data_IF_676782019126
#
_entry.id   IF_676782019126
#
_cell.length_a   1.000
_cell.length_b   1.000
_cell.length_c   1.000
_cell.angle_alpha   90.00
_cell.angle_beta   90.00
_cell.angle_gamma   90.00
#
_symmetry.space_group_name_H-M   'P 1'
#
loop_
_entity.id
_entity.type
_entity.pdbx_description
1 polymer ?
#
# COMPACT_ATOMS: atom_id res chain seq x y z
N UNK A 1 8.75 -4.19 19.35
CA UNK A 1 7.55 -3.38 19.25
C UNK A 1 6.85 -3.51 18.14
N UNK A 2 7.20 -4.49 17.26
CA UNK A 2 5.87 -4.86 16.28
C UNK A 2 5.12 -5.54 16.46
N UNK A 3 4.53 -6.79 17.56
CA UNK A 3 3.28 -7.18 17.53
C UNK A 3 2.07 -6.50 17.62
N UNK A 4 2.14 -5.32 18.90
CA UNK A 4 1.12 -4.85 19.24
C UNK A 4 0.03 -4.51 17.90
N UNK A 5 0.86 -3.58 16.62
CA UNK A 5 0.07 -3.07 15.58
C UNK A 5 -0.89 -4.78 15.03
N UNK A 6 -0.62 -5.53 14.87
CA UNK A 6 -1.06 -6.49 14.01
C UNK A 6 -2.03 -7.29 15.22
N UNK A 7 -2.32 -7.47 16.31
CA UNK A 7 -2.99 -7.68 16.66
C UNK A 7 -4.89 -6.93 16.90
N UNK A 8 -4.31 -5.65 16.81
CA UNK A 8 -5.34 -4.58 16.69
C UNK A 8 -6.40 -4.94 14.87
N UNK A 9 -5.60 -5.33 14.19
CA UNK A 9 -5.79 -5.71 12.72
C UNK A 9 -7.25 -6.84 12.76
N UNK A 10 -6.21 -8.11 13.72
CA UNK A 10 -7.30 -9.29 13.73
C UNK A 10 -8.30 -9.47 14.92
N UNK A 11 -8.42 -8.41 15.84
CA UNK A 11 -9.04 -8.13 16.60
C UNK A 11 -10.53 -7.13 15.95
N UNK A 12 -9.84 -6.59 15.06
CA UNK A 12 -10.95 -5.73 14.20
C UNK A 12 -12.03 -6.63 13.33
N UNK A 13 -11.50 -7.63 12.71
CA UNK A 13 -11.62 -8.56 11.74
C UNK A 13 -12.72 -9.63 12.49
N UNK A 14 -12.05 -9.64 13.93
CA UNK A 14 -13.40 -10.69 14.55
C UNK A 14 -14.39 -9.68 15.02
N UNK A 15 -14.02 -8.75 15.90
CA UNK A 15 -15.12 -7.79 16.43
C UNK A 15 -16.38 -7.67 15.05
N UNK A 16 -15.96 -7.11 13.75
CA UNK A 16 -17.15 -6.73 12.55
C UNK A 16 -17.84 -8.36 12.39
N UNK A 17 -16.99 -9.51 12.10
CA UNK A 17 -18.11 -10.56 12.03
C UNK A 17 -18.89 -11.02 13.20
N UNK A 18 -18.31 -11.13 14.40
CA UNK A 18 -19.66 -10.96 15.65
C UNK A 18 -20.39 -9.89 15.37
N UNK A 19 -20.37 -8.67 15.29
CA UNK A 19 -21.94 -7.85 14.95
C UNK A 19 -22.21 -7.92 13.90
N UNK A 20 -21.74 -8.52 13.00
CA UNK A 20 -23.14 -9.30 11.94
C UNK A 20 -24.31 -10.13 12.06
N UNK A 21 -24.20 -10.90 13.26
CA UNK A 21 -24.74 -12.30 13.37
C UNK A 21 -25.70 -11.60 14.46
N UNK A 22 -25.72 -10.61 15.04
CA UNK A 22 -26.99 -9.96 15.97
C UNK A 22 -28.04 -9.01 15.60
N UNK A 23 -27.82 -8.42 13.85
CA UNK A 23 -28.71 -8.24 13.12
C UNK A 23 -29.63 -8.56 12.85
N UNK A 24 -30.51 -9.34 13.17
CA UNK A 24 -31.81 -9.62 12.35
C UNK A 24 -33.12 -9.55 13.23
N UNK A 25 -33.93 -8.12 12.46
CA UNK A 25 -35.27 -8.06 12.73
C UNK A 25 -36.44 -9.01 12.88
N UNK A 26 -36.56 -9.47 13.95
CA UNK A 26 -38.04 -10.10 14.26
C UNK A 26 -39.34 -8.80 13.74
N UNK A 27 -39.92 -10.24 12.57
CA UNK A 27 -41.20 -9.74 12.42
C UNK A 27 -42.28 -9.70 12.75
N UNK A 28 -43.18 -8.10 12.49
CA UNK A 28 -44.22 -7.81 13.05
C UNK A 28 -45.49 -8.67 12.97
N UNK A 29 -46.31 -9.69 13.99
CA UNK A 29 -47.75 -10.09 13.24
C UNK A 29 -48.44 -9.02 13.18
N UNK A 30 -49.48 -9.02 12.13
CA UNK A 30 -50.55 -8.77 11.64
C UNK A 30 -52.15 -8.57 12.76
N UNK A 31 -52.89 -7.41 12.72
CA UNK A 31 -53.96 -7.82 12.75
C UNK A 31 -54.56 -6.66 12.30
N UNK A 32 -55.80 -5.93 11.50
CA UNK A 32 -56.61 -5.14 11.41
C UNK A 32 -57.09 -4.68 12.58
N UNK A 33 -58.02 -3.17 12.03
CA UNK A 33 -59.41 -2.82 11.28
C UNK A 33 -59.71 -1.14 10.56
N UNK A 34 -60.33 -1.22 9.20
CA UNK A 34 -60.90 0.04 9.10
C UNK A 34 -60.74 1.47 9.52
N UNK A 35 -61.00 2.69 8.16
CA UNK A 35 -61.71 2.33 7.47
C UNK A 35 -61.17 3.84 6.25
N UNK A 36 -61.65 3.72 5.22
CA UNK A 36 -61.81 4.85 4.05
C UNK A 36 -61.12 5.61 3.87
N UNK A 37 -60.10 6.37 2.56
CA UNK A 37 -60.80 7.03 1.48
C UNK A 37 -59.56 6.97 0.46
N UNK A 38 -60.21 6.98 -1.19
CA UNK A 38 -58.92 6.60 -2.10
C UNK A 38 -57.91 7.70 -2.26
N UNK A 39 -57.18 7.70 -2.19
CA UNK A 39 -55.95 8.38 -3.07
C UNK A 39 -55.30 7.68 -4.44
N UNK A 40 -55.19 8.21 -5.49
CA UNK A 40 -54.64 7.63 -6.91
C UNK A 40 -52.86 7.21 -6.48
N UNK A 41 -52.73 5.70 -7.18
CA UNK A 41 -51.58 5.12 -7.13
C UNK A 41 -50.83 6.06 -7.90
N UNK A 42 -49.34 6.43 -7.77
CA UNK A 42 -47.99 6.06 -8.82
C UNK A 42 -48.09 4.84 -9.01
N UNK A 43 -47.80 4.36 -9.85
CA UNK A 43 -46.96 3.03 -10.96
C UNK A 43 -45.69 2.49 -10.21
N UNK A 44 -46.01 1.55 -9.35
CA UNK A 44 -45.08 0.69 -8.83
C UNK A 44 -44.18 0.00 -9.65
N UNK A 45 -42.95 0.84 -10.59
CA UNK A 45 -41.86 -0.53 -10.77
C UNK A 45 -42.01 -1.27 -10.22
N UNK A 46 -41.88 -1.92 -10.80
CA UNK A 46 -41.86 -4.11 -10.35
C UNK A 46 -40.45 -3.93 -10.63
N UNK A 47 -39.29 -3.42 -10.02
CA UNK A 47 -37.48 -3.82 -9.87
C UNK A 47 -37.31 -5.19 -9.35
N UNK A 48 -36.73 -5.80 -10.72
CA UNK A 48 -36.59 -7.44 -10.49
C UNK A 48 -36.14 -7.77 -9.23
N UNK A 49 -36.12 -8.68 -8.14
CA UNK A 49 -34.52 -9.09 -7.63
C UNK A 49 -33.67 -8.99 -7.74
N UNK A 50 -32.82 -8.13 -7.69
CA UNK A 50 -31.27 -8.74 -7.88
C UNK A 50 -30.86 -9.95 -7.07
N UNK A 51 -30.80 -10.69 -8.76
CA UNK A 51 -30.11 -11.72 -8.10
C UNK A 51 -29.07 -11.88 -7.47
N UNK A 52 -28.87 -12.60 -5.99
CA UNK A 52 -27.88 -12.61 -4.99
C UNK A 52 -26.83 -13.29 -5.99
N UNK A 53 -25.46 -12.65 -6.04
CA UNK A 53 -24.24 -13.51 -6.98
C UNK A 53 -23.66 -14.77 -6.40
N UNK A 54 -24.29 -15.60 -6.90
CA UNK A 54 -24.40 -17.19 -6.74
C UNK A 54 -22.14 -17.36 -6.63
N UNK A 55 -21.74 -16.76 -5.54
CA UNK A 55 -20.69 -16.83 -5.72
C UNK A 55 -19.89 -18.35 -5.32
N UNK A 56 -19.40 -18.58 -6.33
CA UNK A 56 -18.68 -20.26 -6.48
C UNK A 56 -17.85 -20.27 -5.59
N UNK A 57 -17.99 -20.18 -4.22
CA UNK A 57 -16.94 -20.80 -2.81
C UNK A 57 -15.85 -21.91 -3.70
N UNK A 58 -14.71 -21.36 -3.96
CA UNK A 58 -13.47 -22.74 -4.56
C UNK A 58 -13.41 -23.46 -3.24
N UNK A 59 -14.11 -24.50 -3.48
CA UNK A 59 -14.15 -26.13 -3.04
C UNK A 59 -12.69 -26.89 -3.76
N UNK A 60 -11.95 -28.08 -3.36
CA UNK A 60 -11.61 -28.63 -3.85
C UNK A 60 -12.17 -29.32 -4.97
N UNK A 61 -13.46 -29.48 -5.58
CA UNK A 61 -14.22 -29.90 -6.66
C UNK A 61 -14.44 -28.73 -7.91
N UNK A 62 -14.65 -27.73 -7.20
CA UNK A 62 -14.33 -26.66 -7.74
C UNK A 62 -13.50 -26.09 -8.38
N UNK A 63 -12.70 -26.80 -8.12
CA UNK A 63 -10.53 -26.39 -8.64
C UNK A 63 -10.54 -27.39 -9.87
N UNK A 64 -11.41 -28.94 -9.51
CA UNK A 64 -10.87 -30.20 -9.99
C UNK A 64 -9.29 -30.43 -9.05
N UNK A 65 -9.21 -30.29 -7.79
CA UNK A 65 -8.21 -30.88 -7.45
C UNK A 65 -7.86 -31.91 -6.62
N UNK A 66 -7.47 -33.08 -7.28
CA UNK A 66 -7.58 -34.02 -5.98
C UNK A 66 -5.93 -34.03 -5.62
N UNK A 67 -6.03 -33.83 -4.31
CA UNK A 67 -5.12 -33.72 -2.87
C UNK A 67 -3.80 -34.45 -3.32
N UNK A 68 -4.00 -35.66 -3.53
CA UNK A 68 -3.00 -36.89 -3.53
C UNK A 68 -2.11 -36.77 -5.36
N UNK A 69 -2.67 -35.57 -6.46
CA UNK A 69 -2.11 -35.36 -7.67
C UNK A 69 -1.04 -33.69 -7.41
N UNK A 70 -1.51 -32.99 -6.16
CA UNK A 70 -0.54 -32.26 -5.90
C UNK A 70 0.48 -32.55 -4.88
N UNK A 71 0.08 -32.97 -3.91
CA UNK A 71 0.97 -32.84 -3.42
C UNK A 71 2.66 -33.14 -3.76
N UNK A 72 2.32 -34.49 -4.71
CA UNK A 72 3.73 -34.80 -5.81
C UNK A 72 4.13 -33.28 -6.53
N UNK A 73 3.51 -32.34 -6.42
CA UNK A 73 3.80 -30.89 -7.88
C UNK A 73 4.23 -30.51 -7.20
N UNK A 74 3.98 -30.34 -5.98
CA UNK A 74 4.61 -28.94 -5.28
C UNK A 74 5.98 -29.12 -4.09
N UNK A 75 6.29 -30.40 -4.79
CA UNK A 75 7.44 -31.17 -4.01
C UNK A 75 8.45 -31.56 -5.12
N UNK A 76 7.67 -31.56 -6.32
CA UNK A 76 8.75 -31.90 -7.22
C UNK A 76 9.77 -30.67 -7.20
N UNK A 77 11.15 -30.44 -7.07
CA UNK A 77 11.98 -30.13 -6.49
C UNK A 77 12.03 -28.76 -7.13
N UNK A 78 11.32 -28.03 -6.51
CA UNK A 78 11.86 -26.63 -6.72
C UNK A 78 13.88 -26.04 -6.49
N UNK A 79 14.49 -27.01 -6.19
CA UNK A 79 15.69 -27.47 -5.01
C UNK A 79 16.59 -27.77 -6.79
N UNK A 80 15.98 -29.04 -7.46
CA UNK A 80 16.90 -28.95 -9.01
C UNK A 80 16.73 -28.08 -10.22
N UNK A 81 15.57 -27.47 -9.99
CA UNK A 81 15.46 -26.13 -10.62
C UNK A 81 16.30 -25.06 -10.68
N UNK A 82 16.53 -25.23 -9.58
CA UNK A 82 17.86 -24.57 -8.96
C UNK A 82 19.46 -24.51 -9.42
N UNK A 83 19.50 -25.76 -9.68
CA UNK A 83 20.73 -26.43 -10.27
C UNK A 83 21.12 -26.07 -11.56
N UNK A 84 20.31 -25.84 -12.21
CA UNK A 84 20.43 -26.01 -13.84
C UNK A 84 20.75 -27.02 -14.15
N UNK A 85 20.47 -28.37 -13.36
CA UNK A 85 20.82 -29.66 -13.98
C UNK A 85 19.96 -30.35 -15.54
N UNK A 86 20.79 -30.65 -16.26
CA UNK A 86 20.65 -30.94 -17.71
C UNK A 86 19.84 -31.75 -17.74
N UNK A 87 19.64 -32.50 -16.68
CA UNK A 87 18.88 -33.94 -16.43
C UNK A 87 17.24 -33.66 -16.32
N UNK A 88 16.41 -32.34 -16.39
CA UNK A 88 15.29 -31.94 -16.32
C UNK A 88 15.06 -30.85 -17.38
N UNK A 89 15.12 -31.84 -18.40
CA UNK A 89 14.41 -30.96 -19.82
C UNK A 89 12.70 -31.46 -19.44
N UNK A 90 12.18 -31.08 -19.01
CA UNK A 90 11.05 -30.92 -18.83
C UNK A 90 10.75 -29.79 -20.19
N UNK A 91 9.88 -30.65 -21.34
CA UNK A 91 8.96 -29.64 -22.00
C UNK A 91 8.56 -28.40 -21.53
N UNK A 92 8.79 -27.50 -22.17
CA UNK A 92 8.25 -25.88 -22.06
C UNK A 92 6.22 -25.74 -21.57
N UNK A 93 5.48 -26.99 -22.01
CA UNK A 93 4.68 -27.27 -21.92
C UNK A 93 4.20 -27.99 -20.55
N UNK A 94 4.80 -29.06 -20.08
CA UNK A 94 4.89 -29.60 -19.11
C UNK A 94 5.57 -28.95 -17.97
N UNK A 95 6.35 -28.14 -18.23
CA UNK A 95 6.89 -26.93 -17.27
C UNK A 95 5.83 -26.15 -16.71
N UNK A 96 5.07 -25.13 -17.95
CA UNK A 96 3.90 -24.25 -17.18
C UNK A 96 2.55 -25.05 -17.36
N UNK A 97 2.49 -26.42 -17.62
CA UNK A 97 0.99 -27.15 -16.65
C UNK A 97 1.61 -27.33 -14.86
N UNK A 98 3.18 -27.93 -14.96
CA UNK A 98 3.39 -27.75 -13.30
C UNK A 98 3.13 -26.91 -12.94
N UNK A 99 3.88 -25.44 -13.34
CA UNK A 99 3.75 -24.62 -12.59
C UNK A 99 2.24 -23.66 -12.40
N UNK A 100 0.83 -24.34 -13.18
CA UNK A 100 -0.13 -23.66 -12.75
C UNK A 100 -0.74 -25.08 -11.58
N UNK A 101 -0.54 -26.23 -12.03
CA UNK A 101 -0.82 -26.77 -11.07
C UNK A 101 -0.45 -26.39 -9.24
N UNK A 102 0.50 -25.69 -9.72
CA UNK A 102 1.56 -25.71 -7.99
C UNK A 102 0.41 -24.08 -7.84
N UNK A 103 0.49 -23.45 -8.56
CA UNK A 103 -0.60 -22.11 -8.38
C UNK A 103 -1.93 -22.33 -8.06
N UNK A 104 -2.56 -23.15 -8.39
CA UNK A 104 -3.42 -23.42 -7.81
C UNK A 104 -4.00 -24.37 -6.51
N UNK A 105 -2.84 -25.51 -6.56
CA UNK A 105 -2.53 -25.74 -5.27
C UNK A 105 -2.30 -25.07 -4.17
N UNK A 106 -1.44 -23.82 -4.21
CA UNK A 106 -1.39 -22.44 -3.11
C UNK A 106 -2.46 -21.75 -3.41
N UNK A 107 -3.29 -21.62 -4.28
CA UNK A 107 -4.57 -20.76 -4.23
C UNK A 107 -5.72 -21.31 -3.37
N UNK A 108 -5.67 -22.67 -3.76
CA UNK A 108 -7.09 -23.59 -3.05
C UNK A 108 -6.40 -23.28 -1.42
N UNK A 109 -5.17 -23.85 -0.88
CA UNK A 109 -4.93 -23.60 0.13
C UNK A 109 -4.93 -22.16 0.91
N UNK A 110 -5.39 -21.45 0.33
CA UNK A 110 -5.99 -19.83 0.91
C UNK A 110 -6.79 -20.06 0.96
N UNK A 111 -7.86 -20.74 0.14
CA UNK A 111 -9.24 -20.42 0.28
C UNK A 111 -9.94 -21.53 0.79
N UNK A 112 -9.35 -22.83 1.41
CA UNK A 112 -9.72 -23.53 2.51
C UNK A 112 -9.80 -23.51 3.87
N UNK A 113 -11.44 -23.03 4.44
CA UNK A 113 -11.77 -23.05 5.45
C UNK A 113 -11.03 -24.14 6.45
N UNK A 114 -10.49 -25.12 6.50
CA UNK A 114 -10.07 -26.01 7.25
C UNK A 114 -9.18 -25.91 8.59
N UNK A 115 -10.06 -25.97 9.39
CA UNK A 115 -9.75 -25.56 11.24
C UNK A 115 -8.19 -26.41 12.13
N UNK A 116 -7.66 -27.33 10.70
CA UNK A 116 -6.65 -27.47 11.58
C UNK A 116 -5.47 -26.07 11.52
N UNK A 117 -5.93 -25.19 11.25
CA UNK A 117 -4.90 -23.95 11.59
C UNK A 117 -5.82 -22.79 12.89
N UNK A 118 -6.61 -23.65 13.79
CA UNK A 118 -7.75 -23.16 14.81
C UNK A 118 -7.10 -24.41 15.79
N UNK A 119 -6.36 -25.62 15.21
CA UNK A 119 -6.24 -26.46 16.46
C UNK A 119 -5.05 -26.03 16.90
N UNK A 120 -5.08 -25.42 18.37
CA UNK A 120 -4.02 -25.41 19.27
C UNK A 120 -2.98 -24.75 19.36
N UNK A 121 -2.37 -23.80 18.07
CA UNK A 121 -1.10 -22.85 18.08
C UNK A 121 -1.12 -21.57 18.19
N UNK A 122 -2.19 -20.88 18.35
CA UNK A 122 -1.78 -19.55 18.78
C UNK A 122 -2.08 -18.47 17.36
N UNK A 123 -2.35 -17.22 17.51
CA UNK A 123 -1.95 -16.73 15.75
C UNK A 123 -1.44 -16.42 15.66
N UNK A 124 -0.26 -16.71 15.92
CA UNK A 124 1.22 -17.19 14.76
C UNK A 124 0.80 -17.93 14.16
N UNK A 125 0.71 -18.71 14.48
CA UNK A 125 0.68 -20.24 13.76
C UNK A 125 0.32 -20.04 12.07
N UNK A 126 -0.93 -19.12 11.64
CA UNK A 126 -1.67 -18.74 10.41
C UNK A 126 -0.32 -17.88 9.79
N UNK A 127 0.28 -17.02 10.14
CA UNK A 127 1.49 -15.98 9.87
C UNK A 127 2.97 -16.74 9.95
N UNK A 128 2.99 -17.75 11.02
CA UNK A 128 4.03 -19.16 10.10
C UNK A 128 3.85 -19.53 8.90
N UNK A 129 2.66 -19.83 8.84
CA UNK A 129 2.13 -20.90 7.80
C UNK A 129 2.13 -20.13 6.37
N UNK A 130 1.64 -18.77 6.48
CA UNK A 130 1.63 -17.94 4.93
C UNK A 130 2.87 -17.38 5.07
N UNK A 131 3.86 -17.28 5.95
CA UNK A 131 5.42 -17.03 5.81
C UNK A 131 6.05 -18.31 5.09
N UNK A 132 5.44 -19.56 5.76
CA UNK A 132 6.43 -20.45 5.48
C UNK A 132 5.77 -20.85 3.69
N UNK A 133 4.44 -20.69 3.93
CA UNK A 133 4.16 -20.89 2.09
C UNK A 133 4.65 -20.19 1.12
N UNK A 134 4.91 -18.90 1.53
CA UNK A 134 5.80 -17.58 0.96
C UNK A 134 6.95 -18.00 0.74
N UNK A 135 7.67 -18.62 1.73
CA UNK A 135 9.26 -18.83 1.45
C UNK A 135 9.45 -20.54 0.82
N UNK A 136 7.97 -20.96 0.71
CA UNK A 136 8.25 -22.66 -0.38
C UNK A 136 7.59 -21.94 -1.93
N UNK A 137 6.94 -20.85 -1.98
CA UNK A 137 6.54 -20.49 -3.30
C UNK A 137 7.64 -19.58 -4.08
N UNK A 138 8.41 -18.64 -3.25
CA UNK A 138 8.69 -18.10 -3.71
C UNK A 138 10.51 -17.92 -2.83
N UNK A 139 11.59 -19.12 -3.22
CA UNK A 139 12.48 -19.52 -2.54
C UNK A 139 13.37 -18.67 -2.99
N UNK A 140 13.30 -18.44 -4.33
CA UNK A 140 14.47 -18.09 -4.98
C UNK A 140 14.98 -16.60 -4.39
N UNK A 141 13.98 -15.60 -4.32
CA UNK A 141 14.14 -14.53 -4.19
C UNK A 141 15.46 -14.10 -2.98
N UNK A 142 14.92 -15.41 -2.38
CA UNK A 142 15.86 -15.23 -0.98
C UNK A 142 17.45 -15.56 -1.39
N UNK A 143 17.47 -16.27 -2.10
CA UNK A 143 18.81 -17.15 -2.76
C UNK A 143 19.42 -15.54 -3.47
N UNK A 144 19.08 -15.51 -4.68
CA UNK A 144 19.49 -14.20 -5.29
C UNK A 144 19.95 -12.89 -3.69
N UNK A 145 19.20 -12.80 -3.27
CA UNK A 145 19.53 -11.68 -2.30
C UNK A 145 20.95 -11.70 -0.94
N UNK A 146 20.41 -13.07 -0.97
CA UNK A 146 21.87 -13.34 0.10
C UNK A 146 23.00 -14.09 -0.44
N UNK A 147 23.21 -14.36 -1.81
CA UNK A 147 24.28 -14.70 -2.32
C UNK A 147 24.79 -13.56 -3.58
N UNK A 148 25.81 -12.52 -3.51
CA UNK A 148 26.03 -11.81 -4.30
C UNK A 148 26.96 -12.60 -5.54
N UNK A 149 27.54 -13.46 -4.95
CA UNK A 149 28.50 -14.54 -5.71
C UNK A 149 27.98 -15.41 -7.11
N UNK A 150 26.24 -15.25 -7.04
CA UNK A 150 25.41 -16.28 -8.29
C UNK A 150 25.70 -15.68 -9.37
N UNK A 151 26.31 -16.51 -10.16
CA UNK A 151 26.02 -16.41 -11.91
C UNK A 151 25.08 -15.43 -12.40
N UNK A 152 25.31 -14.36 -13.16
CA UNK A 152 24.53 -13.92 -13.96
C UNK A 152 23.23 -14.81 -14.76
N UNK A 153 24.01 -15.49 -15.15
CA UNK A 153 22.78 -16.71 -16.01
C UNK A 153 22.24 -17.26 -15.14
N UNK A 154 22.31 -17.74 -13.68
CA UNK A 154 21.66 -18.84 -12.63
C UNK A 154 20.68 -17.43 -12.38
N UNK A 155 21.04 -16.34 -12.02
CA UNK A 155 20.08 -15.04 -11.54
C UNK A 155 18.85 -14.73 -12.66
N UNK A 156 19.35 -14.57 -14.23
CA UNK A 156 18.10 -14.61 -15.39
C UNK A 156 17.34 -15.92 -15.31
N UNK A 157 18.01 -16.85 -14.90
CA UNK A 157 17.25 -18.34 -14.81
C UNK A 157 16.05 -18.01 -13.48
N UNK A 158 16.72 -17.85 -12.50
CA UNK A 158 15.75 -17.64 -11.54
C UNK A 158 15.18 -16.81 -12.07
N UNK A 159 15.23 -15.45 -12.70
CA UNK A 159 14.13 -14.14 -12.80
C UNK A 159 13.03 -15.21 -13.37
N UNK A 160 13.25 -15.74 -14.90
CA UNK A 160 12.40 -15.87 -15.60
C UNK A 160 11.65 -17.13 -14.89
N UNK A 161 11.86 -18.15 -14.53
CA UNK A 161 11.12 -18.76 -13.55
C UNK A 161 9.97 -18.02 -12.75
N UNK A 162 10.51 -17.10 -11.58
CA UNK A 162 9.88 -16.57 -10.74
C UNK A 162 8.51 -15.85 -11.67
N UNK A 163 8.97 -14.97 -12.71
CA UNK A 163 7.70 -14.32 -13.91
C UNK A 163 6.73 -15.47 -14.27
N UNK A 164 7.44 -16.53 -15.08
CA UNK A 164 6.64 -17.77 -15.00
C UNK A 164 5.69 -17.91 -13.90
N UNK A 165 6.20 -17.97 -12.78
CA UNK A 165 5.42 -18.33 -11.88
C UNK A 165 4.21 -17.42 -11.40
N UNK A 166 4.75 -16.39 -11.45
CA UNK A 166 3.62 -15.25 -11.43
C UNK A 166 2.75 -15.78 -12.37
N UNK A 167 3.07 -15.63 -13.33
CA UNK A 167 1.74 -15.65 -14.55
C UNK A 167 0.92 -16.65 -14.19
N UNK A 168 0.94 -17.58 -13.96
CA UNK A 168 0.63 -19.35 -13.47
C UNK A 168 -0.14 -19.02 -12.08
N UNK A 169 0.16 -17.42 -11.44
CA UNK A 169 -0.59 -17.15 -9.89
C UNK A 169 -1.72 -16.38 -10.30
N UNK A 170 -1.47 -15.75 -11.05
CA UNK A 170 -2.26 -14.48 -11.68
C UNK A 170 -3.83 -15.00 -11.68
N UNK A 171 -3.99 -16.42 -12.92
CA UNK A 171 -5.53 -16.63 -12.76
C UNK A 171 -5.73 -17.47 -11.67
N UNK A 172 -5.20 -17.98 -11.22
CA UNK A 172 -5.74 -18.86 -9.98
C UNK A 172 -5.83 -17.80 -8.33
N UNK A 173 -5.39 -16.83 -8.49
CA UNK A 173 -5.67 -15.77 -7.55
C UNK A 173 -6.70 -14.91 -8.02
N UNK A 174 -6.78 -14.63 -9.55
CA UNK A 174 -8.05 -13.63 -9.87
C UNK A 174 -9.41 -14.49 -9.54
N UNK A 175 -9.50 -15.67 -9.70
CA UNK A 175 -10.47 -16.33 -9.26
C UNK A 175 -10.77 -16.60 -7.63
N UNK A 176 -9.67 -16.51 -6.82
CA UNK A 176 -9.18 -16.18 -5.12
C UNK A 176 -10.21 -15.19 -4.61
N UNK A 177 -10.13 -13.95 -5.23
CA UNK A 177 -10.43 -12.79 -5.62
C UNK A 177 -12.36 -12.43 -5.32
N UNK A 178 -12.90 -13.74 -6.51
CA UNK A 178 -14.10 -13.84 -6.66
C UNK A 178 -14.92 -14.22 -5.15
N UNK A 179 -13.59 -15.24 -4.38
CA UNK A 179 -14.77 -15.63 -2.72
C UNK A 179 -14.87 -14.73 -1.92
N UNK A 180 -16.52 -14.94 -1.99
CA UNK A 180 -17.37 -13.81 -0.57
C UNK A 180 -16.99 -13.61 0.83
N UNK A 181 -15.49 -14.46 1.19
CA UNK A 181 -15.01 -14.38 2.41
C UNK A 181 -13.73 -13.40 1.94
N UNK A 182 -13.90 -12.08 2.94
CA UNK A 182 -13.22 -11.56 2.75
C UNK A 182 -11.47 -11.76 3.73
N UNK A 183 -11.33 -12.68 4.63
CA UNK A 183 -10.12 -13.16 4.85
C UNK A 183 -9.32 -14.24 3.57
N UNK A 184 -10.03 -14.75 3.02
CA UNK A 184 -9.30 -15.17 1.69
C UNK A 184 -8.85 -14.75 0.70
N UNK A 185 -9.62 -13.00 0.79
CA UNK A 185 -9.39 -12.30 -0.71
C UNK A 185 -7.98 -11.86 0.17
N UNK A 186 -7.87 -11.31 1.44
CA UNK A 186 -6.90 -10.77 1.92
C UNK A 186 -5.48 -11.71 1.71
N UNK A 187 -5.75 -13.13 1.95
CA UNK A 187 -5.07 -13.89 2.18
C UNK A 187 -4.17 -14.14 0.58
N UNK A 188 -4.79 -13.74 -0.33
CA UNK A 188 -4.74 -13.71 -1.98
C UNK A 188 -3.79 -12.14 -2.01
N UNK A 189 -4.09 -10.98 -1.86
CA UNK A 189 -3.23 -10.31 -1.96
C UNK A 189 -2.39 -10.38 -1.14
N UNK A 190 -2.00 -10.71 -0.08
CA UNK A 190 -0.52 -11.22 0.73
C UNK A 190 0.16 -11.64 -0.23
N UNK A 191 -0.18 -12.92 -1.01
CA UNK A 191 0.51 -13.84 -1.81
C UNK A 191 0.81 -13.05 -3.17
N UNK A 192 0.49 -12.03 -3.60
CA UNK A 192 0.59 -10.83 -4.95
C UNK A 192 1.16 -9.90 -4.24
N UNK A 193 1.39 -9.81 -3.20
CA UNK A 193 2.42 -8.64 -2.30
C UNK A 193 3.35 -9.64 -2.36
N UNK A 194 3.92 -10.62 -1.97
CA UNK A 194 5.44 -11.25 -1.82
C UNK A 194 5.85 -11.26 -3.20
N UNK A 195 5.47 -11.39 -4.33
CA UNK A 195 5.24 -11.61 -5.58
C UNK A 195 6.10 -9.81 -5.78
N UNK A 196 5.37 -8.96 -5.30
CA UNK A 196 5.83 -7.57 -5.81
C UNK A 196 6.84 -7.01 -4.58
N UNK A 197 7.24 -7.54 -3.74
CA UNK A 197 8.06 -7.46 -2.59
C UNK A 197 9.21 -7.82 -3.26
N UNK A 198 9.51 -8.27 -4.27
CA UNK A 198 10.81 -8.85 -5.34
C UNK A 198 10.90 -8.68 -6.20
N UNK A 199 10.03 -7.70 -6.68
CA UNK A 199 10.28 -6.92 -7.93
C UNK A 199 9.75 -7.75 -8.82
N UNK A 200 8.65 -8.90 -9.06
CA UNK A 200 7.93 -9.57 -9.67
C UNK A 200 6.80 -9.03 -10.55
N UNK A 201 7.29 -8.06 -11.46
CA UNK A 201 5.80 -6.96 -11.81
C UNK A 201 4.44 -7.61 -12.51
N UNK A 202 4.35 -8.75 -12.93
CA UNK A 202 3.93 -9.36 -13.55
C UNK A 202 3.03 -10.05 -12.95
N UNK A 203 2.79 -9.79 -11.56
CA UNK A 203 1.60 -10.02 -10.42
C UNK A 203 0.37 -8.87 -10.05
N UNK A 204 1.07 -7.50 -10.98
CA UNK A 204 -0.10 -6.70 -11.05
C UNK A 204 -1.03 -6.78 -11.82
N UNK A 205 -1.51 -7.48 -12.48
CA UNK A 205 -3.33 -7.69 -12.84
C UNK A 205 -3.67 -8.29 -11.36
N UNK A 206 -3.36 -8.44 -10.43
CA UNK A 206 -3.86 -8.94 -9.03
C UNK A 206 -3.92 -8.06 -8.05
N UNK A 207 -2.78 -7.62 -7.71
CA UNK A 207 -2.85 -5.83 -7.24
C UNK A 207 -3.67 -4.91 -7.67
N UNK A 208 -4.00 -4.69 -8.62
CA UNK A 208 -4.90 -4.34 -9.64
C UNK A 208 -6.22 -4.04 -9.20
N UNK A 209 -6.57 -5.39 -9.21
CA UNK A 209 -8.12 -5.67 -9.48
C UNK A 209 -8.78 -5.23 -7.88
N UNK A 210 -8.51 -4.92 -7.08
CA UNK A 210 -9.70 -4.43 -5.74
C UNK A 210 -9.30 -2.87 -5.86
N UNK A 211 -8.48 -2.16 -6.50
CA UNK A 211 -8.19 -0.65 -6.76
C UNK A 211 -9.14 0.05 -7.81
N UNK A 212 -9.31 -1.47 -9.11
CA UNK A 212 -10.43 -0.95 -9.98
C UNK A 212 -12.05 -1.37 -10.08
N UNK A 213 -11.84 -2.64 -9.25
CA UNK A 213 -13.04 -3.42 -9.00
C UNK A 213 -14.19 -2.61 -8.45
N UNK A 214 -13.73 -2.17 -7.09
CA UNK A 214 -14.45 -1.60 -5.61
C UNK A 214 -14.25 0.07 -5.92
N UNK A 215 -15.22 0.04 -5.78
CA UNK A 215 -15.60 1.90 -5.87
C UNK A 215 -14.56 2.23 -4.16
N UNK A 216 -13.94 3.32 -4.12
CA UNK A 216 -13.57 4.34 -3.08
C UNK A 216 -13.90 4.15 -2.11
N UNK A 217 -14.95 4.45 -1.70
CA UNK A 217 -15.95 4.33 -0.65
C UNK A 217 -16.79 2.89 -0.78
N UNK A 218 -16.36 1.97 -0.83
CA UNK A 218 -16.32 0.23 -0.53
C UNK A 218 -16.23 -0.33 0.91
N UNK A 219 -17.15 -0.86 1.51
CA UNK A 219 -17.12 -1.68 2.76
C UNK A 219 -16.14 -1.77 3.05
N UNK A 220 -15.66 -1.43 4.29
CA UNK A 220 -14.68 -2.15 5.30
C UNK A 220 -14.24 -2.82 5.17
N UNK A 221 -14.71 -4.60 4.74
CA UNK A 221 -14.87 -5.64 4.11
C UNK A 221 -13.95 -5.74 2.76
N UNK A 222 -13.74 -4.50 1.96
CA UNK A 222 -12.94 -4.18 1.23
C UNK A 222 -11.49 -3.65 1.38
N UNK A 223 -11.26 -3.38 2.48
CA UNK A 223 -10.24 -2.20 2.89
C UNK A 223 -8.77 -2.47 2.89
N UNK A 224 -9.42 -4.24 3.43
CA UNK A 224 -8.12 -4.94 3.69
C UNK A 224 -7.59 -5.27 2.13
N UNK A 225 -8.23 -5.57 1.37
CA UNK A 225 -7.62 -5.83 -0.12
C UNK A 225 -6.62 -4.46 -0.77
N UNK A 226 -7.59 -3.53 -0.35
CA UNK A 226 -6.83 -2.63 -1.09
C UNK A 226 -5.43 -1.95 -0.19
N UNK A 227 -5.10 -2.20 1.34
CA UNK A 227 -3.92 -2.06 2.30
C UNK A 227 -2.79 -2.92 1.38
N UNK A 228 -3.29 -4.24 0.64
CA UNK A 228 -2.51 -4.75 0.42
C UNK A 228 -1.81 -4.82 -1.04
N UNK A 229 -3.09 -4.39 -1.65
CA UNK A 229 -2.96 -3.83 -3.23
C UNK A 229 -2.01 -2.50 -3.25
N UNK A 230 -1.74 -1.68 -2.17
CA UNK A 230 -1.55 -0.45 -2.00
C UNK A 230 0.31 -0.82 -1.60
N UNK A 231 0.37 -1.34 -0.96
CA UNK A 231 1.68 -1.90 -0.47
C UNK A 231 2.42 -2.65 -1.40
N UNK A 232 1.76 -3.69 -2.01
CA UNK A 232 2.52 -4.57 -3.17
C UNK A 232 2.33 -3.58 -4.30
N UNK A 233 1.97 -2.46 -4.79
CA UNK A 233 2.60 -1.86 -5.59
C UNK A 233 3.70 -0.24 -5.18
N UNK A 234 3.77 -0.25 -4.09
CA UNK A 234 4.74 0.68 -3.50
C UNK A 234 6.10 -0.54 -3.46
N UNK A 235 6.38 -1.41 -3.06
CA UNK A 235 7.11 -2.23 -3.75
C UNK A 235 7.41 -2.64 -5.49
N UNK A 236 6.32 -2.39 -6.12
CA UNK A 236 6.31 -2.56 -7.51
C UNK A 236 7.46 -1.00 -8.01
N UNK A 237 6.95 -0.05 -7.50
CA UNK A 237 7.29 1.41 -7.66
C UNK A 237 8.67 1.65 -7.33
N UNK A 238 8.99 1.51 -5.85
CA UNK A 238 10.27 0.95 -5.80
C UNK A 238 11.14 0.24 -6.51
N UNK A 239 10.57 -0.65 -6.67
CA UNK A 239 11.69 -2.02 -7.73
C UNK A 239 11.65 -1.43 -9.25
N UNK A 240 10.93 -0.63 -9.89
CA UNK A 240 11.26 0.05 -10.50
C UNK A 240 12.30 1.31 -11.07
N UNK A 241 12.17 2.07 -10.01
CA UNK A 241 12.69 3.17 -9.35
C UNK A 241 14.30 2.59 -9.08
N UNK A 242 14.74 1.52 -8.14
CA UNK A 242 15.87 1.30 -8.22
C UNK A 242 16.59 0.17 -9.14
N UNK A 243 15.70 0.20 -10.37
CA UNK A 243 16.06 -1.04 -10.75
C UNK A 243 17.45 -1.15 -11.58
N UNK A 244 18.23 -1.85 -10.97
CA UNK A 244 19.57 -1.06 -11.38
C UNK A 244 19.92 -1.90 -12.89
N UNK A 245 18.67 -2.75 -13.76
CA UNK A 245 18.60 -3.00 -14.62
C UNK A 245 17.77 -2.44 -16.11
N UNK A 246 18.17 -1.33 -16.37
CA UNK A 246 17.72 -0.42 -17.21
C UNK A 246 16.91 -0.97 -18.18
N UNK A 247 16.62 -2.18 -18.94
CA UNK A 247 16.51 -3.17 -20.08
C UNK A 247 15.56 -3.85 -19.40
N UNK A 248 14.76 -3.85 -18.28
CA UNK A 248 14.18 -4.69 -17.26
C UNK A 248 13.01 -3.71 -16.77
N UNK A 249 11.57 -3.41 -18.45
CA UNK A 249 10.61 -2.98 -17.81
C UNK A 249 9.20 -3.87 -16.43
N UNK A 250 9.38 -3.41 -15.37
CA UNK A 250 9.07 -4.32 -14.53
C UNK A 250 7.61 -3.92 -14.11
N UNK A 251 6.96 -2.50 -14.52
CA UNK A 251 5.92 -1.93 -14.62
C UNK A 251 5.72 -1.61 -16.33
N UNK A 252 4.65 -2.00 -16.80
CA UNK A 252 4.33 -1.01 -17.96
C UNK A 252 4.16 0.48 -17.37
N UNK A 253 4.38 1.91 -18.26
CA UNK A 253 4.20 2.98 -17.79
C UNK A 253 2.54 3.15 -17.36
N UNK A 254 1.91 2.59 -18.26
CA UNK A 254 -0.30 3.11 -17.97
C UNK A 254 -0.13 2.33 -17.21
N UNK A 255 0.16 1.45 -16.57
CA UNK A 255 -0.01 0.52 -15.46
C UNK A 255 0.65 1.31 -13.83
N UNK A 256 1.59 1.85 -14.12
CA UNK A 256 1.84 2.76 -13.20
C UNK A 256 1.55 3.95 -12.64
N UNK A 257 1.00 5.01 -13.91
CA UNK A 257 -0.09 5.90 -14.00
C UNK A 257 -1.67 5.16 -13.44
N UNK A 258 -1.89 4.28 -13.84
CA UNK A 258 -3.00 3.83 -13.57
C UNK A 258 -3.43 3.50 -12.13
N UNK A 259 -2.29 2.91 -11.57
CA UNK A 259 -2.53 2.37 -10.00
C UNK A 259 -2.08 3.66 -9.27
N UNK A 260 -1.16 4.39 -9.59
CA UNK A 260 -0.83 5.72 -8.90
C UNK A 260 -2.15 6.81 -8.85
N UNK A 261 -2.90 6.53 -10.08
CA UNK A 261 -4.08 7.79 -9.84
C UNK A 261 -5.24 7.26 -8.94
N UNK A 262 -5.31 5.62 -8.99
CA UNK A 262 -5.77 4.75 -8.21
C UNK A 262 -5.83 5.34 -6.68
N UNK A 263 -4.95 5.14 -6.18
CA UNK A 263 -4.20 5.47 -4.92
C UNK A 263 -4.49 6.70 -4.21
N UNK A 264 -4.51 7.85 -5.73
CA UNK A 264 -4.46 9.47 -5.20
C UNK A 264 -6.05 9.54 -5.30
N UNK A 265 -6.90 8.68 -6.20
CA UNK A 265 -8.32 8.66 -5.99
C UNK A 265 -8.83 8.23 -4.57
N UNK A 266 -8.12 7.14 -3.99
CA UNK A 266 -8.65 6.51 -2.51
C UNK A 266 -8.35 7.33 -1.40
N UNK A 267 -6.96 7.80 -1.53
CA UNK A 267 -6.49 8.89 -0.61
C UNK A 267 -7.54 10.06 -0.21
N UNK A 268 -7.90 10.82 -1.84
CA UNK A 268 -8.73 12.04 -1.51
C UNK A 268 -10.12 11.78 -1.19
N UNK A 269 -10.53 10.57 -1.44
CA UNK A 269 -11.97 10.15 -0.51
C UNK A 269 -11.72 9.75 0.47
N UNK A 270 -10.27 8.97 1.15
CA UNK A 270 -10.55 8.96 2.10
C UNK A 270 -10.57 9.77 3.54
N UNK A 271 -9.64 11.28 3.02
CA UNK A 271 -9.74 12.33 3.45
C UNK A 271 -10.84 13.26 3.72
N UNK A 272 -11.64 12.91 2.92
CA UNK A 272 -12.48 13.80 2.87
C UNK A 272 -14.01 13.00 3.54
N UNK A 273 -13.81 12.19 3.92
CA UNK A 273 -15.32 11.23 4.86
C UNK A 273 -15.75 12.56 5.52
N UNK A 274 -17.25 12.29 5.39
CA UNK A 274 -17.60 12.96 5.95
C UNK A 274 -17.88 12.49 7.21
N UNK A 275 -17.14 13.85 8.19
CA UNK A 275 -17.35 13.99 9.51
C UNK A 275 -17.88 13.81 10.82
N UNK A 276 -19.54 13.76 10.33
CA UNK A 276 -20.52 13.03 11.04
C UNK A 276 -20.54 11.81 11.14
N UNK A 277 -20.43 11.23 9.81
CA UNK A 277 -19.92 9.70 9.87
C UNK A 277 -18.73 9.33 10.43
N UNK A 278 -17.56 10.09 10.85
CA UNK A 278 -16.18 9.85 11.58
C UNK A 278 -16.59 9.92 12.92
N UNK A 279 -17.38 10.33 13.61
CA UNK A 279 -17.49 10.83 15.16
C UNK A 279 -18.58 9.60 15.32
N UNK A 280 -18.76 8.56 14.26
CA UNK A 280 -19.39 7.70 15.22
C UNK A 280 -18.59 6.16 15.17
N UNK A 281 -17.42 6.52 15.19
CA UNK A 281 -16.42 5.59 14.40
C UNK A 281 -15.76 5.18 16.07
N UNK A 282 -15.24 4.15 16.42
CA UNK A 282 -14.15 3.87 17.25
C UNK A 282 -12.84 4.26 17.18
N UNK A 283 -11.84 4.75 18.14
CA UNK A 283 -10.61 4.88 18.26
C UNK A 283 -9.87 3.98 17.30
N UNK A 284 -10.05 2.70 17.28
CA UNK A 284 -9.44 1.33 16.57
C UNK A 284 -9.76 1.68 15.09
N UNK A 285 -11.06 2.27 14.64
CA UNK A 285 -11.61 2.68 13.21
C UNK A 285 -11.07 3.77 12.49
N UNK A 286 -10.70 4.65 13.64
CA UNK A 286 -10.13 5.78 12.96
C UNK A 286 -8.45 5.73 12.58
N UNK A 287 -7.96 4.61 13.38
CA UNK A 287 -6.78 4.66 13.64
C UNK A 287 -6.07 3.13 12.77
N UNK A 288 -7.15 2.25 12.12
CA UNK A 288 -7.24 1.74 10.98
C UNK A 288 -7.28 2.44 9.83
N UNK A 289 -8.34 3.36 9.62
CA UNK A 289 -8.00 4.22 8.60
C UNK A 289 -6.36 5.21 8.56
N UNK A 290 -6.11 5.58 9.33
CA UNK A 290 -4.75 6.48 8.88
C UNK A 290 -3.48 5.56 8.79
N UNK A 291 -3.75 4.10 9.24
CA UNK A 291 -2.97 3.09 8.96
C UNK A 291 -2.61 2.61 7.36
N UNK A 292 -4.06 2.87 6.74
CA UNK A 292 -4.52 2.67 5.54
C UNK A 292 -3.93 3.88 4.11
N UNK A 293 -4.34 5.02 5.24
CA UNK A 293 -3.61 6.27 4.75
C UNK A 293 -2.27 6.25 4.65
N UNK A 294 -1.53 5.86 5.34
CA UNK A 294 -0.03 5.75 5.65
C UNK A 294 0.74 5.12 4.77
N UNK A 295 0.26 3.90 4.69
CA UNK A 295 0.43 2.97 3.51
C UNK A 295 0.33 3.54 2.02
N UNK A 296 -1.04 4.03 1.93
CA UNK A 296 -1.19 4.71 0.29
C UNK A 296 0.02 5.38 0.40
N UNK A 297 0.01 6.87 1.01
CA UNK A 297 1.10 7.94 0.98
C UNK A 297 2.57 7.18 1.06
N UNK A 298 3.28 6.20 1.76
CA UNK A 298 4.18 5.77 1.88
C UNK A 298 4.48 4.77 0.08
N UNK A 299 3.45 4.17 -0.32
CA UNK A 299 3.06 3.81 -1.45
C UNK A 299 3.63 4.48 -2.72
N UNK A 300 2.90 5.64 -3.05
CA UNK A 300 3.27 7.09 -3.76
C UNK A 300 4.27 7.34 -3.72
N UNK A 301 4.66 7.98 -2.53
CA UNK A 301 6.32 8.60 -2.17
C UNK A 301 6.95 7.53 -2.90
N UNK A 302 7.00 6.30 -2.79
CA UNK A 302 7.98 5.15 -4.16
C UNK A 302 7.92 5.11 -5.25
N UNK A 303 6.89 6.19 -5.66
CA UNK A 303 6.86 6.34 -7.08
C UNK A 303 8.14 7.27 -7.64
N UNK A 304 8.44 8.32 -7.22
CA UNK A 304 9.22 9.25 -6.85
C UNK A 304 9.09 9.88 -8.19
N UNK A 305 7.82 10.55 -9.08
CA UNK A 305 7.27 11.22 -9.31
C UNK A 305 6.57 12.42 -9.26
N UNK A 306 6.69 13.69 -8.75
CA UNK A 306 5.59 14.61 -8.51
C UNK A 306 4.11 14.74 -9.30
N UNK A 307 4.24 14.20 -11.01
CA UNK A 307 2.95 14.20 -11.20
C UNK A 307 3.26 12.55 -11.80
N UNK A 308 1.96 11.94 -12.17
CA UNK A 308 1.48 10.75 -12.46
C UNK A 308 1.76 11.20 -14.40
N UNK A 309 0.80 11.76 -14.51
CA UNK A 309 0.51 12.42 -16.22
C UNK A 309 1.25 13.29 -16.27
N UNK A 310 1.71 13.35 -16.83
CA UNK A 310 2.97 15.20 -17.76
C UNK A 310 1.89 15.49 -18.80
N UNK A 311 1.14 14.32 -19.31
CA UNK A 311 0.00 14.79 -20.74
C UNK A 311 -0.85 15.71 -20.21
N UNK A 312 -1.46 15.09 -18.88
CA UNK A 312 -2.48 15.56 -18.17
C UNK A 312 -2.19 16.05 -16.75
N UNK A 313 -1.67 17.74 -16.79
CA UNK A 313 -1.16 17.99 -15.33
C UNK A 313 -2.30 18.20 -14.12
N UNK A 314 -3.45 17.99 -14.76
CA UNK A 314 -4.79 17.91 -13.92
C UNK A 314 -5.04 17.00 -12.94
N UNK A 315 -4.76 15.81 -13.58
CA UNK A 315 -4.79 14.36 -13.18
C UNK A 315 -3.48 13.50 -12.09
N UNK A 316 -2.91 13.05 -11.03
CA UNK A 316 -1.88 12.97 -10.99
C UNK A 316 -1.02 13.56 -10.02
N UNK A 317 -1.80 14.68 -9.03
CA UNK A 317 -0.89 15.48 -8.64
C UNK A 317 -0.47 15.18 -7.04
N UNK A 318 0.63 14.50 -7.34
CA UNK A 318 1.18 13.30 -5.79
C UNK A 318 1.77 14.44 -5.16
N UNK A 319 2.72 15.32 -5.61
CA UNK A 319 3.45 16.27 -4.55
C UNK A 319 2.51 17.40 -3.81
N UNK A 320 1.26 17.67 -4.92
CA UNK A 320 0.17 18.56 -3.83
C UNK A 320 -0.66 17.91 -2.95
N UNK A 321 -0.97 16.64 -3.42
CA UNK A 321 -1.61 15.56 -2.32
C UNK A 321 -0.78 15.47 -1.02
N UNK A 322 0.41 14.96 -1.22
CA UNK A 322 1.48 15.40 0.13
C UNK A 322 1.71 16.44 0.79
N UNK A 323 1.70 17.76 0.21
CA UNK A 323 1.21 19.09 0.21
C UNK A 323 0.81 19.11 1.49
N UNK A 324 -0.74 19.04 1.10
CA UNK A 324 -1.87 19.13 1.61
C UNK A 324 -2.24 18.68 2.78
N UNK A 325 -1.81 16.95 2.44
CA UNK A 325 -1.89 16.60 3.86
C UNK A 325 -0.26 16.56 5.14
N UNK A 326 0.36 17.37 4.52
CA UNK A 326 1.98 17.39 5.74
C UNK A 326 1.74 19.06 6.04
N UNK A 327 1.08 19.67 6.00
CA UNK A 327 0.35 20.86 5.84
C UNK A 327 -0.61 20.76 6.79
N UNK A 328 -1.47 20.42 6.64
CA UNK A 328 -2.61 19.78 7.11
C UNK A 328 -3.63 21.29 8.01
N UNK A 329 -3.83 21.68 6.66
CA UNK A 329 -4.41 23.30 6.97
C UNK A 329 -5.55 23.23 7.59
N UNK A 330 -6.46 24.12 8.38
CA UNK A 330 -7.49 23.80 9.08
C UNK A 330 -8.72 24.10 7.99
N UNK A 331 -8.19 25.19 6.70
CA UNK A 331 -9.17 25.28 5.98
C UNK A 331 -9.26 24.04 4.65
N UNK A 332 -8.51 23.36 4.55
CA UNK A 332 -8.29 22.14 4.03
C UNK A 332 -9.41 20.81 4.38
N UNK A 333 -10.06 21.31 5.43
CA UNK A 333 -11.21 20.45 5.83
C UNK A 333 -10.63 18.63 5.73
N UNK A 334 -9.75 18.26 6.10
CA UNK A 334 -9.33 16.88 6.20
C UNK A 334 -10.12 16.26 7.11
N UNK A 335 -10.98 15.06 7.63
CA UNK A 335 -11.60 14.44 8.05
C UNK A 335 -11.77 12.66 8.12
N UNK A 336 -11.06 12.15 9.12
CA UNK A 336 -10.55 12.55 10.38
C UNK A 336 -9.36 13.56 9.38
N UNK A 337 -8.79 14.46 10.76
CA UNK A 337 -7.00 15.21 10.35
C UNK A 337 -6.65 14.55 10.59
N UNK A 338 -5.13 14.68 9.42
CA UNK A 338 -4.41 13.95 9.82
C UNK A 338 -3.21 13.92 11.04
N UNK A 339 -2.76 12.34 11.48
CA UNK A 339 -2.45 12.22 12.25
C UNK A 339 -0.90 12.82 12.27
N UNK A 340 -0.33 13.22 13.39
CA UNK A 340 1.31 13.68 12.68
C UNK A 340 1.95 12.42 12.34
N UNK A 341 2.03 10.91 12.46
CA UNK A 341 2.54 10.02 12.01
C UNK A 341 1.90 10.19 10.14
N UNK A 342 1.29 10.57 9.85
CA UNK A 342 0.41 10.49 8.31
C UNK A 342 1.40 12.19 8.04
N UNK A 343 1.41 13.52 8.44
CA UNK A 343 1.79 14.05 8.29
C UNK A 343 3.90 13.94 7.71
N UNK A 344 4.20 13.26 8.72
CA UNK A 344 5.40 13.12 8.84
C UNK A 344 5.63 12.09 7.52
N UNK A 345 5.08 10.86 7.01
CA UNK A 345 4.90 10.26 5.81
C UNK A 345 4.61 11.15 4.67
N UNK A 346 3.83 12.49 4.38
CA UNK A 346 3.47 13.17 3.43
C UNK A 346 4.83 14.00 3.31
N UNK A 347 5.66 14.29 4.37
CA UNK A 347 7.02 15.14 4.53
C UNK A 347 8.31 14.33 3.94
N UNK A 348 8.26 13.18 4.42
CA UNK A 348 8.74 12.13 3.89
C UNK A 348 9.04 11.79 2.13
N UNK A 349 7.60 11.49 1.87
CA UNK A 349 6.93 11.17 0.54
C UNK A 349 7.54 12.83 -0.49
N UNK A 350 7.42 14.19 -0.04
CA UNK A 350 7.87 15.31 -1.16
C UNK A 350 9.44 15.26 -1.26
N UNK A 351 9.92 14.57 0.18
CA UNK A 351 11.51 14.53 0.13
C UNK A 351 11.77 13.56 -0.71
N UNK A 352 10.90 12.63 -1.72
CA UNK A 352 11.42 11.57 -2.25
C UNK A 352 10.84 11.83 -3.67
N UNK A 353 10.08 12.90 -4.03
CA UNK A 353 10.03 12.94 -5.43
C UNK A 353 11.24 13.74 -6.12
N UNK A 354 11.34 12.90 -7.03
CA UNK A 354 12.43 13.56 -7.72
C UNK A 354 11.85 14.87 -8.64
N UNK A 355 13.24 15.59 -8.70
CA UNK A 355 13.06 16.74 -9.48
C UNK A 355 12.69 16.08 -10.68
N UNK A 356 12.02 16.63 -11.92
CA UNK A 356 12.17 16.41 -13.58
C UNK A 356 13.11 17.72 -14.04
N UNK A 357 13.99 18.09 -14.75
CA UNK A 357 14.97 18.66 -14.95
C UNK A 357 14.02 19.90 -16.04
N UNK A 358 13.08 19.41 -16.71
CA UNK A 358 11.88 20.80 -17.73
C UNK A 358 10.48 20.07 -16.63
N UNK A 359 10.58 19.63 -15.93
CA UNK A 359 9.01 19.26 -15.34
C UNK A 359 8.69 20.46 -15.06
N UNK A 360 7.12 21.00 -14.66
CA UNK A 360 6.92 21.96 -13.95
C UNK A 360 6.48 22.25 -12.28
N UNK A 361 7.31 20.60 -11.69
CA UNK A 361 7.68 20.19 -10.01
C UNK A 361 8.63 21.33 -9.84
N UNK A 362 8.56 22.10 -9.21
CA UNK A 362 9.32 23.58 -8.00
C UNK A 362 9.95 22.54 -6.68
N UNK A 363 11.18 21.89 -6.60
CA UNK A 363 11.84 20.56 -5.56
C UNK A 363 12.22 22.29 -4.52
N UNK A 364 12.46 23.13 -5.12
CA UNK A 364 12.69 24.04 -4.14
C UNK A 364 12.05 24.68 -3.14
N UNK A 365 10.98 24.95 -3.72
CA UNK A 365 9.74 24.88 -2.85
C UNK A 365 9.16 24.23 -2.05
N UNK A 366 8.86 22.83 -2.13
CA UNK A 366 8.42 21.25 -1.30
C UNK A 366 9.66 21.39 -0.39
N UNK A 367 10.85 21.80 -0.77
CA UNK A 367 12.09 21.45 -0.05
C UNK A 367 11.70 23.12 1.37
N UNK A 368 11.78 24.06 1.00
CA UNK A 368 10.96 24.95 2.00
C UNK A 368 10.09 24.54 2.71
N UNK A 369 8.84 24.32 2.34
CA UNK A 369 8.07 24.11 2.95
C UNK A 369 7.77 22.67 3.82
N UNK A 370 9.03 21.67 3.51
CA UNK A 370 9.40 21.20 4.31
C UNK A 370 9.83 21.70 5.81
N UNK A 371 11.02 22.38 5.28
CA UNK A 371 11.46 23.14 6.00
C UNK A 371 10.92 23.65 7.25
N UNK A 372 9.83 24.34 6.94
CA UNK A 372 8.26 25.29 8.10
C UNK A 372 8.21 24.59 8.40
N UNK A 373 7.41 22.58 7.93
CA UNK A 373 6.99 21.21 8.93
C UNK A 373 7.90 21.00 9.69
N UNK A 374 9.32 20.84 9.50
CA UNK A 374 10.62 20.36 10.30
C UNK A 374 10.61 21.39 11.78
N UNK A 375 10.41 22.80 11.66
CA UNK A 375 10.19 23.76 12.63
C UNK A 375 8.77 23.15 13.50
N UNK A 376 8.08 22.81 13.02
CA UNK A 376 6.65 22.94 13.74
C UNK A 376 7.26 21.79 14.65
N UNK A 377 7.12 20.56 14.12
CA UNK A 377 7.35 19.23 14.27
C UNK A 377 8.96 19.42 15.62
N UNK A 378 9.68 20.15 15.86
CA UNK A 378 10.83 20.45 16.85
C UNK A 378 10.04 21.24 17.53
N UNK A 379 9.40 22.54 17.64
CA UNK A 379 8.41 23.29 18.36
C UNK A 379 7.57 21.90 19.18
N UNK A 380 7.14 21.58 18.60
CA UNK A 380 5.82 20.97 19.30
C UNK A 380 6.55 19.78 19.91
N UNK A 381 7.68 18.95 19.39
CA UNK A 381 8.50 18.21 20.50
C UNK A 381 9.22 18.81 21.42
N UNK A 382 9.32 20.30 21.26
CA UNK A 382 10.07 20.89 22.33
C UNK A 382 9.37 21.15 23.80
N UNK A 383 7.65 21.48 22.92
CA UNK A 383 6.37 21.85 24.14
C UNK A 383 5.98 20.41 24.36
N UNK A 384 6.26 19.12 24.30
CA UNK A 384 5.65 17.95 25.04
C UNK A 384 6.99 17.63 25.96
N UNK A 385 6.29 18.09 26.97
CA UNK A 385 6.78 17.71 28.07
C UNK A 385 6.25 16.52 28.90
N UNK A 386 5.19 16.10 28.61
CA UNK A 386 5.18 14.81 28.58
C UNK A 386 5.38 13.57 28.30
N UNK A 387 6.47 13.18 28.04
CA UNK A 387 7.08 11.58 27.73
C UNK A 387 6.29 10.95 27.40
N UNK A 388 6.28 10.90 25.91
CA UNK A 388 5.26 9.31 25.70
C UNK A 388 4.25 9.70 24.52
N UNK A 389 3.21 11.19 24.23
CA UNK A 389 2.32 11.29 23.68
C UNK A 389 2.61 11.16 21.86
N UNK A 390 3.54 11.18 21.63
CA UNK A 390 3.85 11.29 20.25
C UNK A 390 5.43 10.79 20.29
N UNK A 391 6.09 9.75 18.79
CA UNK A 391 7.06 9.09 18.70
C UNK A 391 8.17 10.20 18.42
N UNK A 392 8.17 11.18 18.60
CA UNK A 392 9.32 12.53 18.34
C UNK A 392 10.37 11.49 17.26
N UNK A 393 11.17 10.99 18.52
CA UNK A 393 12.18 10.54 17.96
C UNK A 393 12.30 9.41 16.21
N UNK A 394 11.43 8.87 16.41
CA UNK A 394 10.91 8.33 15.17
C UNK A 394 10.79 8.65 14.18
N UNK A 395 9.94 10.01 14.23
CA UNK A 395 9.28 10.60 13.54
C UNK A 395 10.95 11.67 12.63
N UNK A 396 11.69 11.85 13.88
CA UNK A 396 12.79 12.56 13.47
C UNK A 396 13.84 11.70 12.62
N UNK A 397 14.11 10.39 12.91
CA UNK A 397 14.80 9.54 12.33
C UNK A 397 14.36 8.98 11.03
N UNK A 398 13.07 9.26 10.93
CA UNK A 398 12.55 9.12 9.56
C UNK A 398 12.57 10.04 8.55
N UNK A 399 12.14 11.35 8.91
CA UNK A 399 12.74 12.92 7.97
C UNK A 399 14.19 12.58 7.43
N UNK A 400 14.72 12.72 8.77
CA UNK A 400 16.75 12.59 8.46
C UNK A 400 17.31 11.88 7.64
N UNK A 401 16.60 10.14 7.68
CA UNK A 401 16.74 9.70 6.83
C UNK A 401 16.76 9.51 5.43
N UNK A 402 15.39 10.53 4.77
CA UNK A 402 15.17 10.54 3.48
C UNK A 402 15.99 12.31 3.13
N UNK A 403 16.35 12.92 4.09
CA UNK A 403 17.20 14.07 3.94
C UNK A 403 18.67 13.32 3.31
N UNK A 404 19.10 12.27 4.08
CA UNK A 404 20.08 11.64 3.58
C UNK A 404 20.38 10.99 2.11
N UNK A 405 19.52 10.48 1.91
CA UNK A 405 18.78 9.92 0.14
C UNK A 405 18.91 10.55 -0.32
N UNK A 406 18.41 12.23 0.12
CA UNK A 406 18.48 13.30 -1.08
C UNK A 406 19.87 14.12 -1.37
N UNK A 407 20.71 13.60 -0.37
CA UNK A 407 22.10 14.01 -0.03
C UNK A 407 22.64 13.71 -0.64
N UNK A 408 22.55 12.45 -1.27
CA UNK A 408 23.19 11.43 -2.13
C UNK A 408 22.75 11.43 -3.45
N UNK A 409 21.55 11.65 -3.38
CA UNK A 409 21.08 11.81 -4.81
C UNK A 409 21.72 12.77 -5.98
N UNK A 410 22.36 12.35 -7.10
CA UNK A 410 22.65 13.24 -7.90
C UNK A 410 22.19 14.15 -8.77
N UNK A 411 20.27 13.99 -8.89
CA UNK A 411 19.68 15.11 -9.07
C UNK A 411 19.28 16.19 -8.69
N UNK A 412 19.65 16.56 -7.09
CA UNK A 412 19.60 17.96 -6.22
C UNK A 412 21.28 18.24 -6.20
N UNK A 413 21.80 17.50 -6.78
CA UNK A 413 23.93 18.07 -6.35
C UNK A 413 23.93 19.41 -6.97
N UNK A 414 23.08 20.03 -7.72
CA UNK A 414 22.95 21.06 -8.80
C UNK A 414 22.03 22.07 -8.32
N UNK A 415 20.99 21.78 -7.11
CA UNK A 415 19.98 22.58 -6.74
C UNK A 415 20.72 23.17 -5.75
N UNK A 416 21.01 24.58 -5.91
CA UNK A 416 21.80 25.35 -5.14
C UNK A 416 21.31 25.47 -3.88
N UNK A 417 19.56 25.96 -3.63
CA UNK A 417 18.91 26.23 -2.75
C UNK A 417 18.42 24.87 -1.65
N UNK A 418 18.62 23.85 -2.25
CA UNK A 418 18.50 22.39 -1.53
C UNK A 418 19.38 22.14 -1.00
N UNK A 419 20.95 22.20 -1.59
CA UNK A 419 22.09 21.99 -0.84
C UNK A 419 22.43 23.57 0.21
N UNK A 420 21.91 24.36 0.49
CA UNK A 420 21.86 25.23 0.98
C UNK A 420 21.23 24.88 3.02
N UNK A 421 19.74 24.35 2.07
CA UNK A 421 18.99 23.72 3.64
C UNK A 421 19.04 22.98 4.00
N UNK A 422 19.60 21.59 3.22
CA UNK A 422 20.30 20.48 3.75
C UNK A 422 20.59 20.49 4.89
N UNK A 423 21.51 21.04 5.30
CA UNK A 423 22.45 21.07 6.47
C UNK A 423 21.84 21.80 7.93
N UNK A 424 20.72 22.58 7.84
CA UNK A 424 19.87 23.08 8.63
C UNK A 424 18.90 22.25 8.93
N UNK A 425 17.90 21.39 8.36
CA UNK A 425 17.47 20.46 8.04
C UNK A 425 17.54 19.11 9.20
N UNK A 426 18.88 18.76 8.51
CA UNK A 426 19.25 17.55 8.85
C UNK A 426 19.89 17.80 10.31
N UNK A 427 20.36 19.19 11.12
CA UNK A 427 20.66 19.14 12.02
C UNK A 427 20.03 19.48 13.65
N UNK A 428 18.92 20.09 13.34
CA UNK A 428 17.77 19.37 14.36
C UNK A 428 17.45 18.32 14.49
N UNK A 429 16.96 17.24 13.24
CA UNK A 429 16.49 16.38 13.21
C UNK A 429 17.79 15.54 13.77
N UNK A 430 18.79 15.03 13.59
CA UNK A 430 19.90 14.61 14.20
C UNK A 430 19.93 14.56 15.66
N UNK A 431 19.74 15.74 16.42
CA UNK A 431 19.66 16.43 17.57
C UNK A 431 18.22 15.61 17.80
N UNK A 432 17.14 16.22 17.73
CA UNK A 432 15.78 15.30 18.34
C UNK A 432 15.77 13.83 17.81
N UNK A 433 16.63 12.90 16.97
CA UNK A 433 16.12 11.81 17.05
C UNK A 433 17.35 11.09 17.61
N UNK A 434 18.50 11.42 18.28
CA UNK A 434 19.35 11.11 19.40
C UNK A 434 19.02 11.74 20.65
N UNK A 435 18.29 12.62 20.60
CA UNK A 435 17.83 13.64 22.40
C UNK A 435 17.39 12.05 22.95
N UNK A 436 17.95 11.87 24.37
CA UNK A 436 17.57 11.16 25.42
C UNK A 436 16.60 11.90 26.91
N UNK A 437 17.16 13.50 26.14
CA UNK A 437 16.17 14.37 27.08
C UNK A 437 16.13 15.72 26.69
N UNK A 438 14.54 15.63 26.58
CA UNK A 438 13.76 16.79 25.54
C UNK A 438 13.95 17.66 26.28
N UNK A 439 14.25 17.83 27.84
CA UNK A 439 14.10 19.44 28.36
C UNK A 439 15.30 20.34 28.16
N UNK A 440 16.08 19.96 26.87
CA UNK A 440 16.99 20.59 25.94
C UNK A 440 16.28 21.28 24.83
N UNK A 441 15.46 22.27 24.62
CA UNK A 441 15.19 22.83 23.75
C UNK A 441 16.48 23.07 22.38
N UNK A 442 15.53 22.21 21.07
CA UNK A 442 16.18 22.27 19.99
C UNK A 442 16.05 23.31 18.89
N UNK A 443 17.10 23.93 19.11
CA UNK A 443 17.53 25.40 18.26
C UNK A 443 16.44 24.92 16.83
N UNK A 444 15.46 25.90 16.19
CA UNK A 444 15.50 25.94 14.55
C UNK A 444 15.84 27.32 14.55
N UNK A 445 16.25 28.56 15.24
CA UNK A 445 16.31 29.49 14.87
C UNK A 445 16.95 29.70 13.32
N UNK A 446 18.21 29.26 13.29
CA UNK A 446 19.24 28.91 12.26
C UNK A 446 18.06 28.46 10.77
N UNK A 447 17.71 27.62 10.86
CA UNK A 447 16.89 27.21 9.70
C UNK A 447 15.21 28.69 9.37
N UNK A 448 15.38 28.69 10.12
CA UNK A 448 13.75 29.52 10.16
C UNK A 448 14.61 31.23 9.40
N UNK A 449 15.38 31.73 9.72
CA UNK A 449 16.13 32.70 9.42
C UNK A 449 16.30 32.53 8.27
N UNK A 450 17.21 31.43 7.48
CA UNK A 450 17.33 30.86 6.08
C UNK A 450 16.02 30.80 5.50
N UNK A 451 15.01 29.90 6.14
CA UNK A 451 13.80 29.97 5.24
C UNK A 451 12.96 31.75 4.95
N UNK A 452 13.33 32.97 6.28
CA UNK A 452 12.61 34.14 5.95
C UNK A 452 13.46 34.82 4.65
N UNK A 453 14.90 34.67 5.12
CA UNK A 453 15.55 35.50 3.90
C UNK A 453 16.24 34.92 2.40
N UNK A 454 15.89 33.88 2.29
CA UNK A 454 15.90 32.91 0.85
C UNK A 454 14.73 32.35 0.70
N UNK A 455 13.31 33.11 0.31
CA UNK A 455 12.41 32.65 -0.46
C UNK A 455 12.71 31.30 -1.69
N UNK A 456 12.05 30.47 -1.87
CA UNK A 456 12.11 29.39 -2.90
C UNK A 456 11.99 30.37 -4.42
N UNK A 457 12.70 29.70 -5.33
CA UNK A 457 12.25 30.23 -6.68
C UNK A 457 11.17 30.63 -7.05
N UNK A 458 10.08 29.38 -7.02
CA UNK A 458 8.51 29.22 -7.36
C UNK A 458 7.92 29.75 -5.99
N UNK A 459 6.70 30.16 -6.51
CA UNK A 459 5.83 30.82 -5.55
C UNK A 459 5.32 29.52 -5.28
N UNK A 460 5.12 28.93 -6.12
CA UNK A 460 3.95 27.21 -5.95
C UNK A 460 4.36 25.79 -6.51
N UNK A 461 4.38 24.94 -6.09
CA UNK A 461 5.08 23.90 -6.17
C UNK A 461 4.76 23.44 -7.53
N UNK A 462 3.76 23.90 -8.24
CA UNK A 462 4.09 23.03 -9.90
C UNK A 462 4.05 25.15 -10.70
N UNK A 463 4.97 25.07 -11.59
CA UNK A 463 4.81 25.72 -12.53
C UNK A 463 4.44 25.70 -13.92
N UNK A 464 3.07 25.79 -13.95
CA UNK A 464 2.66 25.09 -15.38
C UNK A 464 3.35 26.34 -16.38
N UNK A 465 3.75 25.95 -17.47
CA UNK A 465 3.76 26.28 -18.82
C UNK A 465 2.00 27.27 -19.00
N UNK A 466 2.32 28.52 -19.62
CA UNK A 466 1.25 29.01 -19.88
C UNK A 466 0.68 28.62 -21.02
N UNK A 467 -0.48 28.04 -21.29
CA UNK A 467 -1.44 27.58 -22.03
C UNK A 467 -0.52 28.07 -23.89
N UNK A 468 -0.28 27.50 -24.21
CA UNK A 468 0.11 27.95 -25.90
C UNK A 468 -1.08 28.18 -26.05
N UNK A 469 -1.75 29.25 -26.81
CA UNK A 469 -2.56 30.29 -27.40
C UNK A 469 -3.60 28.95 -28.63
#
# INVERSE_FOLDING_TARGET
MRPILVLCVVAFLVAALVAQDKSAPEKPTNNPPADKTPLTKPSEDKSAPVAKPSGIALTAESLRLKLPDLRPAHMVPVGRMRSGDPEFQMDDKERRELLQRVAQYYAFRLTHENPLYTTSSGPDSLREHMNALATRVLPFARALELNPDIPAEQTLRIRRYASELANAFVPALAKVLQDPRPIVRINAMRIAYLFAERGIGEIYPVLLYPLEKYPVDAPAVFQGEHYWAMRGFGELFHAVVSNRDPKRVILPPDIVTKAAGHMECWLNWAYHIDPGLVKTWSAEEVEGLRLLRRQALRSLALLRRPLVDPANPKTGRVAELLLQIMKAEPDAKLSPPPSWGERVEAAAGLLALLPDAKGPYQADFAFHEVGRFVNDLITLANADTERGREPWQHHAAHLRSRLLEVQQNPAYAKQAHIQKILPLLLKPLDELSRSRDLSKPIDTNPLMKFLESQPPKGAELYQLAPAQP
#
